data_IF_067521876824
#
_entry.id   IF_067521876824
#
_cell.length_a   1.000
_cell.length_b   1.000
_cell.length_c   1.000
_cell.angle_alpha   90.00
_cell.angle_beta   90.00
_cell.angle_gamma   90.00
#
_symmetry.space_group_name_H-M   'P 1'
#
loop_
_entity.id
_entity.type
_entity.pdbx_description
1 polymer ?
#
# COMPACT_ATOMS: atom_id res chain seq x y z
N UNK A 1 -22.10 12.94 -20.69
CA UNK A 1 -21.76 12.75 -20.48
C UNK A 1 -21.27 12.16 -19.84
N UNK A 2 -21.68 12.10 -19.09
CA UNK A 2 -21.33 12.01 -18.43
C UNK A 2 -20.85 11.50 -18.79
N UNK A 3 -21.03 11.23 -18.82
CA UNK A 3 -21.18 10.93 -18.25
C UNK A 3 -20.54 10.10 -18.19
N UNK A 4 -20.78 9.94 -18.81
CA UNK A 4 -19.91 9.46 -19.24
C UNK A 4 -19.19 9.09 -19.12
N UNK A 5 -19.30 9.50 -20.14
CA UNK A 5 -17.98 9.48 -20.13
C UNK A 5 -17.61 10.07 -19.08
N UNK A 6 -18.24 10.28 -18.56
CA UNK A 6 -17.50 10.99 -17.27
C UNK A 6 -17.44 10.27 -16.11
N UNK A 7 -18.22 8.35 -16.52
CA UNK A 7 -17.62 7.34 -15.38
C UNK A 7 -16.33 7.15 -15.86
N UNK A 8 -16.02 7.28 -16.83
CA UNK A 8 -14.62 6.86 -17.25
C UNK A 8 -13.61 7.55 -16.76
N UNK A 9 -13.69 9.17 -16.37
CA UNK A 9 -12.60 9.84 -15.84
C UNK A 9 -12.70 9.47 -14.62
N UNK A 10 -13.72 8.69 -13.24
CA UNK A 10 -13.73 8.71 -12.17
C UNK A 10 -12.98 6.81 -12.15
N UNK A 11 -12.53 6.40 -13.05
CA UNK A 11 -11.93 5.10 -12.76
C UNK A 11 -11.19 4.93 -12.69
N UNK A 12 -10.35 4.33 -11.93
CA UNK A 12 -8.77 4.41 -11.17
C UNK A 12 -8.43 3.51 -11.79
N UNK A 13 -7.38 4.14 -12.37
CA UNK A 13 -6.24 3.16 -13.16
C UNK A 13 -5.35 1.82 -12.69
N UNK A 14 -4.42 1.15 -13.11
CA UNK A 14 -3.34 0.03 -12.50
C UNK A 14 -2.57 0.88 -11.92
N UNK A 15 -1.90 0.87 -10.47
CA UNK A 15 -0.50 1.83 -10.47
C UNK A 15 0.42 1.33 -11.27
N UNK A 16 1.20 1.79 -11.44
CA UNK A 16 3.09 1.50 -11.78
C UNK A 16 4.07 1.78 -10.83
N UNK A 17 5.01 1.13 -11.02
CA UNK A 17 6.27 1.34 -10.07
C UNK A 17 6.56 3.12 -9.77
N UNK A 18 6.06 3.73 -11.09
CA UNK A 18 6.67 4.99 -10.87
C UNK A 18 5.58 6.21 -10.06
N UNK A 19 4.46 5.85 -9.99
CA UNK A 19 3.13 5.91 -9.54
C UNK A 19 3.43 5.69 -7.85
N UNK A 20 4.02 4.43 -7.35
CA UNK A 20 4.37 4.07 -6.39
C UNK A 20 5.95 4.95 -5.65
N UNK A 21 6.51 5.32 -6.09
CA UNK A 21 7.81 6.11 -6.34
C UNK A 21 7.31 7.78 -5.92
N UNK A 22 6.54 8.15 -6.62
CA UNK A 22 5.95 9.29 -6.30
C UNK A 22 5.11 9.79 -5.29
N UNK A 23 3.92 8.58 -5.18
CA UNK A 23 3.12 8.37 -3.73
C UNK A 23 4.14 8.66 -2.57
N UNK A 24 5.44 7.59 -2.44
CA UNK A 24 6.06 7.24 -1.29
C UNK A 24 6.96 8.66 -1.19
N UNK A 25 7.37 9.32 -2.17
CA UNK A 25 8.11 10.41 -2.14
C UNK A 25 7.23 11.86 -1.32
N UNK A 26 6.16 11.65 -1.72
CA UNK A 26 5.14 12.51 -0.74
C UNK A 26 5.14 12.07 0.52
N UNK A 27 4.70 11.02 0.67
CA UNK A 27 4.76 10.60 2.17
C UNK A 27 5.45 10.15 2.81
N UNK A 28 7.26 10.53 2.26
CA UNK A 28 8.33 10.54 2.69
C UNK A 28 8.39 12.44 3.29
N UNK A 29 8.26 13.14 2.09
CA UNK A 29 8.63 14.71 2.30
C UNK A 29 7.42 14.98 3.70
N UNK A 30 6.48 14.21 3.99
CA UNK A 30 5.40 14.65 5.27
C UNK A 30 6.11 13.60 6.24
N UNK A 31 7.23 13.21 6.13
CA UNK A 31 7.57 12.35 7.38
C UNK A 31 6.24 11.25 8.20
N UNK A 32 5.56 10.55 6.96
CA UNK A 32 5.02 9.63 7.38
C UNK A 32 5.67 8.63 7.48
N UNK A 33 5.22 8.00 8.49
CA UNK A 33 5.64 6.31 8.75
C UNK A 33 4.46 5.52 8.50
N UNK A 34 5.17 4.61 7.60
CA UNK A 34 4.03 3.53 6.84
C UNK A 34 5.09 2.03 6.04
N UNK A 35 4.38 1.37 5.77
CA UNK A 35 5.28 -0.14 5.13
C UNK A 35 4.63 -0.54 3.63
N UNK A 36 5.03 -0.44 2.81
CA UNK A 36 4.19 -1.13 1.39
C UNK A 36 3.63 -2.31 1.41
N UNK A 37 3.14 -3.21 1.75
CA UNK A 37 2.79 -4.17 1.63
C UNK A 37 1.94 -4.80 0.30
N UNK A 38 1.11 -6.17 0.29
CA UNK A 38 0.42 -6.61 -0.79
C UNK A 38 1.14 -6.58 -1.90
N UNK A 39 0.50 -6.25 -3.25
CA UNK A 39 0.91 -6.87 -4.50
C UNK A 39 2.65 -5.67 -4.80
N UNK A 40 2.48 -4.66 -4.14
CA UNK A 40 3.77 -3.46 -4.43
C UNK A 40 5.31 -4.73 -4.07
N UNK A 41 4.78 -5.10 -2.65
CA UNK A 41 5.76 -5.67 -2.01
C UNK A 41 6.17 -7.06 -2.85
N UNK A 42 5.40 -7.99 -3.45
CA UNK A 42 5.34 -9.02 -3.91
C UNK A 42 6.10 -8.68 -5.25
N UNK A 43 6.14 -7.16 -6.09
CA UNK A 43 6.59 -7.19 -6.98
C UNK A 43 8.18 -7.01 -6.76
N UNK A 44 8.41 -5.96 -5.86
CA UNK A 44 9.54 -5.62 -5.37
C UNK A 44 10.52 -7.45 -4.92
N UNK A 45 9.95 -8.34 -4.46
CA UNK A 45 11.07 -9.16 -3.85
C UNK A 45 11.36 -9.94 -4.99
N UNK A 46 10.43 -10.30 -6.05
CA UNK A 46 10.75 -9.90 -7.74
C UNK A 46 9.55 -11.32 -8.03
N UNK A 47 8.47 -11.24 -7.59
CA UNK A 47 7.31 -11.79 -8.32
C UNK A 47 6.78 -10.98 -9.14
N UNK A 48 6.82 -11.65 -10.46
CA UNK A 48 5.85 -10.84 -11.63
C UNK A 48 4.62 -10.95 -11.66
N UNK A 49 3.95 -10.73 -10.96
CA UNK A 49 2.78 -10.59 -11.61
C UNK A 49 1.84 -8.41 -11.43
N UNK A 50 0.59 -9.15 -12.07
CA UNK A 50 -0.09 -7.31 -12.00
C UNK A 50 -0.36 -7.00 -10.53
N UNK A 51 -0.71 -5.57 -10.32
CA UNK A 51 -1.40 -5.24 -8.74
C UNK A 51 -2.48 -4.37 -9.74
N UNK A 52 -3.85 -3.97 -8.93
CA UNK A 52 -4.75 -2.98 -8.92
C UNK A 52 -4.45 -1.81 -8.00
N UNK A 53 -4.12 -1.82 -6.70
CA UNK A 53 -3.58 -1.39 -5.83
C UNK A 53 -2.68 -1.43 -5.29
N UNK A 54 -2.37 0.06 -4.45
CA UNK A 54 -0.73 0.36 -3.47
C UNK A 54 -2.06 0.10 -1.98
N UNK A 55 -1.15 -0.88 -1.39
CA UNK A 55 -1.68 -1.32 -0.13
C UNK A 55 -0.23 -0.97 1.08
N UNK A 56 -0.97 0.23 1.87
CA UNK A 56 -0.15 1.14 3.09
C UNK A 56 -0.10 0.36 4.01
N UNK A 57 0.18 -0.33 4.91
CA UNK A 57 0.12 -0.23 6.41
C UNK A 57 0.98 1.05 7.42
N UNK A 58 -0.04 0.98 7.78
CA UNK A 58 0.66 2.49 8.43
C UNK A 58 0.47 2.56 9.95
N UNK A 59 1.43 3.60 10.31
CA UNK A 59 1.45 3.80 11.94
C UNK A 59 0.30 4.46 12.48
N UNK A 60 -0.83 4.09 13.54
CA UNK A 60 -1.92 4.54 14.04
C UNK A 60 -2.04 6.00 14.39
N UNK A 61 -0.45 6.79 15.19
CA UNK A 61 -0.94 7.61 16.13
C UNK A 61 -1.93 8.93 14.99
N UNK A 62 -2.51 10.08 15.85
CA UNK A 62 -3.55 10.63 15.01
C UNK A 62 -2.31 11.48 14.53
N UNK A 63 -1.41 11.86 14.56
CA UNK A 63 -0.07 12.75 13.72
C UNK A 63 0.23 11.93 12.71
N UNK A 64 0.31 10.37 12.68
CA UNK A 64 0.81 10.30 11.65
C UNK A 64 -0.19 10.17 10.45
N UNK A 65 -1.14 10.19 10.89
CA UNK A 65 -2.72 9.63 10.40
C UNK A 65 -2.22 10.78 9.64
N UNK A 66 -2.63 12.01 9.93
CA UNK A 66 -2.73 13.62 9.42
C UNK A 66 -1.34 13.65 8.75
N UNK A 67 -0.08 12.74 8.56
CA UNK A 67 0.98 13.26 7.90
C UNK A 67 0.54 12.25 6.10
N UNK A 68 -0.27 11.01 6.38
CA UNK A 68 -0.77 10.32 5.27
C UNK A 68 -1.55 11.12 4.75
N UNK A 69 -2.90 11.75 5.43
CA UNK A 69 -3.72 12.54 4.76
C UNK A 69 -3.02 13.77 3.74
N UNK A 70 -2.26 14.33 4.37
CA UNK A 70 -1.53 15.25 4.05
C UNK A 70 -0.62 15.00 2.13
N UNK A 71 -0.28 13.56 2.48
CA UNK A 71 0.69 13.42 1.09
C UNK A 71 -0.06 12.92 0.15
N UNK A 72 -1.42 12.23 0.43
CA UNK A 72 -2.69 11.25 -0.32
C UNK A 72 -3.23 12.98 -0.94
N UNK A 73 -2.99 13.98 -0.48
CA UNK A 73 -3.60 15.24 -0.98
C UNK A 73 -3.07 15.89 -2.62
N UNK A 74 -1.49 15.08 -2.78
CA UNK A 74 -0.71 15.42 -3.58
C UNK A 74 -1.67 15.06 -5.06
N UNK A 75 -2.25 13.89 -4.59
CA UNK A 75 -2.90 13.17 -6.11
C UNK A 75 -3.89 13.86 -6.28
N UNK A 76 -4.04 13.32 -8.52
CA UNK A 76 -4.79 14.45 -9.06
C UNK A 76 -6.23 14.93 -8.47
N UNK A 77 -6.88 13.72 -7.45
CA UNK A 77 -8.26 13.80 -8.00
C UNK A 77 -8.46 13.75 -6.32
N UNK A 78 -7.27 14.34 -5.07
CA UNK A 78 -7.59 14.40 -3.73
C UNK A 78 -8.51 13.42 -3.26
N UNK A 79 -8.73 12.36 -3.63
CA UNK A 79 -10.01 11.86 -2.97
C UNK A 79 -9.87 11.61 -1.45
N UNK A 80 -8.45 11.74 -0.87
CA UNK A 80 -8.33 11.38 0.53
C UNK A 80 -9.19 12.18 1.69
N UNK A 81 -9.89 13.36 0.42
CA UNK A 81 -10.85 14.27 0.81
C UNK A 81 -12.13 13.55 2.02
N UNK A 82 -12.45 12.68 1.01
CA UNK A 82 -13.44 12.31 1.46
C UNK A 82 -13.30 10.81 3.09
N UNK A 83 -11.95 11.01 3.33
CA UNK A 83 -11.91 10.21 4.14
C UNK A 83 -11.94 11.11 5.66
N UNK A 84 -12.93 10.43 6.75
CA UNK A 84 -12.91 10.85 7.83
C UNK A 84 -12.00 10.48 9.12
N UNK A 85 -11.70 11.24 9.93
CA UNK A 85 -10.72 11.35 11.01
C UNK A 85 -9.91 9.87 11.33
N UNK A 86 -11.36 9.09 11.68
CA UNK A 86 -11.70 7.94 12.36
C UNK A 86 -11.57 6.90 11.67
N UNK A 87 -11.40 7.14 10.18
CA UNK A 87 -12.22 5.93 9.40
C UNK A 87 -11.41 4.62 9.81
N UNK A 88 -9.52 5.49 9.57
CA UNK A 88 -8.51 4.05 9.81
C UNK A 88 -8.62 2.82 10.70
N UNK A 89 -9.23 4.10 11.92
CA UNK A 89 -9.57 3.15 13.39
C UNK A 89 -10.34 2.02 13.29
N UNK A 90 -11.90 2.67 12.77
CA UNK A 90 -12.78 1.91 11.98
C UNK A 90 -13.11 1.33 11.21
N UNK A 91 -12.50 0.77 10.29
CA UNK A 91 -12.48 -0.37 9.17
C UNK A 91 -11.24 -0.96 8.99
N UNK A 92 -10.97 -1.47 8.86
CA UNK A 92 -9.95 -2.71 8.20
C UNK A 92 -9.09 -2.55 7.34
N UNK A 93 -10.22 -1.76 6.31
CA UNK A 93 -9.28 -1.18 5.03
C UNK A 93 -9.76 0.16 4.71
N UNK A 94 -9.29 1.05 4.60
CA UNK A 94 -10.03 2.58 3.60
C UNK A 94 -9.34 2.90 2.56
N UNK A 95 -10.12 2.66 1.96
CA UNK A 95 -9.68 2.76 0.17
C UNK A 95 -9.83 4.15 -0.50
N UNK A 96 -9.07 4.76 -0.57
CA UNK A 96 -8.83 5.66 -1.68
C UNK A 96 -9.16 5.70 -2.93
N UNK A 97 -9.93 6.29 -3.45
CA UNK A 97 -9.85 5.62 -5.36
C UNK A 97 -9.70 7.22 -5.77
N UNK A 98 -8.49 7.34 -6.01
CA UNK A 98 -7.78 8.70 -6.72
C UNK A 98 -7.50 8.06 -8.33
N UNK A 99 -6.72 8.85 -8.87
CA UNK A 99 -6.27 8.12 -10.28
C UNK A 99 -5.50 6.41 -9.93
N UNK A 100 -5.15 6.44 -8.72
CA UNK A 100 -4.85 4.74 -8.77
C UNK A 100 -5.24 4.30 -7.38
N UNK A 101 -5.61 3.22 -7.10
CA UNK A 101 -6.37 3.00 -5.49
C UNK A 101 -5.20 2.52 -4.64
N UNK A 102 -5.34 3.28 -3.92
CA UNK A 102 -4.45 3.34 -2.49
C UNK A 102 -5.34 2.96 -1.39
N UNK A 103 -5.14 1.26 -1.09
CA UNK A 103 -5.97 0.85 0.15
C UNK A 103 -4.80 1.25 1.84
N UNK A 104 -5.00 2.27 2.84
CA UNK A 104 -4.88 2.48 4.22
C UNK A 104 -5.11 1.80 5.11
N UNK A 105 -4.68 0.73 6.00
CA UNK A 105 -4.82 -0.05 6.52
C UNK A 105 -3.71 0.20 8.05
N UNK A 106 -4.25 0.20 9.37
CA UNK A 106 -3.82 0.28 10.56
C UNK A 106 -3.49 -1.53 11.28
N UNK A 107 -4.08 -1.97 10.50
CA UNK A 107 -3.66 -4.01 10.87
C UNK A 107 -3.48 -4.47 9.75
N UNK A 108 -2.72 -5.48 9.55
CA UNK A 108 -2.73 -6.28 8.00
C UNK A 108 -2.75 -7.77 9.28
N UNK A 109 -3.73 -8.45 8.96
CA UNK A 109 -3.57 -10.14 9.46
C UNK A 109 -3.29 -9.89 10.68
N UNK A 110 -3.77 -8.82 12.05
CA UNK A 110 -3.67 -9.22 12.77
C UNK A 110 -2.41 -8.34 13.51
N UNK A 111 -1.78 -7.43 12.75
CA UNK A 111 -0.64 -7.23 13.15
C UNK A 111 -0.39 -5.79 12.87
N UNK A 112 -0.08 -4.71 13.77
CA UNK A 112 -0.09 -3.32 13.49
C UNK A 112 1.49 -3.07 13.33
N UNK A 113 1.92 -1.40 12.42
CA UNK A 113 2.97 -1.25 12.33
C UNK A 113 4.31 -1.60 13.10
N UNK A 114 4.33 -1.31 14.64
CA UNK A 114 4.87 -1.77 15.84
C UNK A 114 5.07 -3.31 15.85
N UNK A 115 4.20 -4.03 15.30
CA UNK A 115 4.74 -5.89 14.80
C UNK A 115 5.17 -6.24 13.76
N UNK A 116 5.09 -4.71 12.74
CA UNK A 116 5.80 -5.14 11.65
C UNK A 116 7.16 -4.51 10.92
N UNK A 117 7.89 -3.90 12.24
CA UNK A 117 8.95 -3.15 11.63
C UNK A 117 9.99 -3.86 11.48
N UNK A 118 10.64 -5.42 12.10
CA UNK A 118 11.58 -5.78 12.09
C UNK A 118 11.37 -6.56 10.84
N UNK A 119 10.28 -6.94 9.85
CA UNK A 119 10.30 -7.42 8.46
C UNK A 119 10.37 -6.03 7.04
N UNK A 120 11.27 -4.87 8.03
CA UNK A 120 10.94 -4.13 6.64
C UNK A 120 11.87 -3.75 6.32
N UNK A 121 12.46 -3.46 4.84
CA UNK A 121 13.49 -3.61 4.01
C UNK A 121 13.54 -2.02 3.16
N UNK A 122 14.21 -1.43 3.62
CA UNK A 122 14.39 0.08 2.65
C UNK A 122 15.33 -0.27 1.52
N UNK A 123 14.38 0.47 0.36
CA UNK A 123 14.60 0.23 -0.86
C UNK A 123 14.95 1.47 -1.82
N UNK A 124 15.82 1.89 -2.61
CA UNK A 124 15.90 3.12 -2.84
C UNK A 124 15.30 2.76 -4.42
N UNK A 125 14.26 3.66 -5.00
CA UNK A 125 14.00 3.00 -6.22
C UNK A 125 14.11 5.02 -6.76
N UNK A 126 14.64 4.91 -7.55
CA UNK A 126 14.62 6.02 -8.54
C UNK A 126 14.86 7.47 -7.58
N UNK A 127 16.07 7.22 -6.57
CA UNK A 127 16.54 7.60 -5.24
C UNK A 127 15.70 8.46 -4.31
N UNK A 128 14.16 7.71 -3.86
CA UNK A 128 13.43 7.73 -2.97
C UNK A 128 13.43 6.43 -2.24
N UNK A 129 13.40 6.44 -0.91
CA UNK A 129 13.64 5.37 -0.07
C UNK A 129 11.92 5.06 0.35
N UNK A 130 12.04 4.11 -0.30
CA UNK A 130 10.61 3.19 0.07
C UNK A 130 10.56 1.80 1.06
N UNK A 131 10.04 2.08 2.22
CA UNK A 131 9.86 0.98 2.97
C UNK A 131 8.99 -0.19 2.68
N UNK A 132 9.70 -1.65 2.36
CA UNK A 132 8.73 -2.60 1.77
C UNK A 132 8.42 -4.12 3.09
N UNK A 133 7.76 -4.20 3.13
CA UNK A 133 7.44 -5.65 3.71
C UNK A 133 8.44 -6.92 2.70
N UNK A 134 9.43 -6.92 3.84
CA UNK A 134 10.06 -8.39 3.18
C UNK A 134 8.99 -9.82 2.85
N UNK A 135 9.90 -10.64 2.37
CA UNK A 135 8.96 -12.07 2.32
C UNK A 135 8.65 -12.91 3.42
N UNK A 136 9.11 -12.57 4.53
CA UNK A 136 8.89 -13.14 5.67
C UNK A 136 7.86 -12.49 5.93
N UNK A 137 7.82 -11.03 6.70
CA UNK A 137 6.64 -10.48 6.68
C UNK A 137 5.61 -10.29 5.76
N UNK A 138 5.38 -10.47 4.31
CA UNK A 138 4.44 -10.92 3.62
C UNK A 138 3.87 -12.30 3.76
N UNK A 139 4.51 -13.28 4.11
CA UNK A 139 3.51 -14.22 4.60
C UNK A 139 2.69 -14.70 5.13
N UNK A 140 2.70 -13.85 6.56
CA UNK A 140 1.47 -13.29 7.23
C UNK A 140 0.27 -12.90 6.57
N UNK A 141 -0.24 -11.90 6.14
CA UNK A 141 -1.15 -11.09 5.08
C UNK A 141 -1.29 -12.47 4.10
N UNK A 142 -0.47 -13.00 3.13
CA UNK A 142 -1.07 -14.12 2.69
C UNK A 142 -1.76 -15.49 3.00
N UNK A 143 -1.83 -15.43 4.57
CA UNK A 143 -2.54 -16.77 4.70
C UNK A 143 -4.01 -16.51 4.44
N UNK A 144 -4.39 -16.64 2.95
CA UNK A 144 -6.08 -16.67 3.19
C UNK A 144 -6.69 -17.31 2.41
N UNK A 145 -7.62 -17.32 1.57
CA UNK A 145 -7.88 -19.05 0.72
C UNK A 145 -8.43 -18.15 -1.03
N UNK A 146 -7.90 -16.71 -0.82
CA UNK A 146 -8.41 -16.04 -2.18
C UNK A 146 -7.08 -16.95 -2.97
N UNK A 147 -7.31 -17.26 -4.56
CA UNK A 147 -6.36 -18.06 -5.07
C UNK A 147 -4.72 -17.43 -5.24
N UNK A 148 -5.21 -15.79 -5.39
CA UNK A 148 -4.00 -15.38 -5.83
C UNK A 148 -3.25 -14.66 -4.64
N UNK A 149 -3.32 -15.29 -3.29
CA UNK A 149 -3.29 -15.47 -2.37
C UNK A 149 -1.99 -17.01 -2.52
N UNK A 150 -2.55 -17.55 -2.37
CA UNK A 150 -2.37 -19.13 -3.02
C UNK A 150 -0.36 -18.59 -3.81
N UNK A 151 -1.01 -18.30 -4.63
CA UNK A 151 0.12 -18.00 -5.94
C UNK A 151 1.20 -17.30 -4.63
N UNK A 152 0.84 -16.44 -4.67
CA UNK A 152 1.59 -15.53 -3.60
C UNK A 152 2.38 -16.62 -2.49
N UNK A 153 1.88 -17.20 -1.80
CA UNK A 153 2.37 -18.20 -0.53
C UNK A 153 2.86 -19.08 -1.21
N UNK A 154 3.08 -19.68 -2.42
CA UNK A 154 3.80 -20.55 -3.34
C UNK A 154 4.77 -19.72 -3.51
N UNK A 155 5.35 -18.48 -4.03
CA UNK A 155 5.96 -17.98 -4.08
C UNK A 155 6.81 -17.31 -3.19
N UNK A 156 6.67 -16.97 -1.90
CA UNK A 156 6.86 -16.38 -1.04
C UNK A 156 8.01 -17.76 -0.19
N UNK A 157 7.48 -18.58 -0.23
CA UNK A 157 7.31 -20.14 0.54
C UNK A 157 8.66 -20.38 -0.05
N UNK A 158 9.15 -20.62 -1.72
CA UNK A 158 10.26 -20.39 -2.22
C UNK A 158 11.48 -19.21 -1.70
N UNK A 159 11.43 -17.96 -1.63
CA UNK A 159 12.16 -17.70 -1.70
C UNK A 159 12.95 -17.32 -0.31
N UNK A 160 11.53 -17.52 0.56
CA UNK A 160 12.03 -18.08 2.23
C UNK A 160 13.11 -19.47 2.11
N UNK A 161 12.55 -20.62 1.30
CA UNK A 161 13.43 -21.71 1.17
C UNK A 161 14.63 -21.54 1.06
N UNK A 162 15.02 -20.48 0.24
CA UNK A 162 16.13 -20.21 -0.75
C UNK A 162 17.17 -19.68 0.20
N UNK A 163 17.16 -19.15 1.25
CA UNK A 163 17.98 -18.33 2.02
C UNK A 163 19.12 -19.28 3.46
#
# INVERSE_FOLDING_TARGET
MVDENDGKGLESRPPTISDLVTLCSALNAEGAIYVVIGGMAMIQAGFVRATVDIDLLIEMSKENQERVRRALMSLPDQAVREMHPDDIERYTVVRIADEFVIDLMGRACGMDFAQAMDGIEQVSIDGVLIPFANPGLMWKPKQTGRDKDDLDRMFLRERLNKK
#
